data_IF_899055178808
#
_entry.id   IF_899055178808
#
_cell.length_a   1.000
_cell.length_b   1.000
_cell.length_c   1.000
_cell.angle_alpha   90.00
_cell.angle_beta   90.00
_cell.angle_gamma   90.00
#
_symmetry.space_group_name_H-M   'P 1'
#
loop_
_entity.id
_entity.type
_entity.pdbx_description
1 polymer ?
#
# COMPACT_ATOMS: atom_id res chain seq x y z
N UNK A 1 35.04 -29.18 1.77
CA UNK A 1 34.56 -28.41 0.45
C UNK A 1 34.30 -27.39 1.70
N UNK A 2 34.67 -25.76 1.46
CA UNK A 2 34.83 -25.30 2.24
C UNK A 2 33.50 -24.46 2.91
N UNK A 3 33.00 -24.70 4.03
CA UNK A 3 31.95 -23.54 4.85
C UNK A 3 32.05 -22.36 4.45
N UNK A 4 32.97 -21.72 4.25
CA UNK A 4 33.12 -20.43 3.80
C UNK A 4 31.97 -19.76 2.82
N UNK A 5 32.05 -20.91 1.68
CA UNK A 5 30.90 -20.74 0.92
C UNK A 5 29.49 -20.43 0.36
N UNK A 6 28.81 -21.40 1.06
CA UNK A 6 27.83 -21.89 1.97
C UNK A 6 27.04 -20.66 2.40
N UNK A 7 27.82 -20.07 3.32
CA UNK A 7 27.26 -19.13 4.02
C UNK A 7 27.26 -17.62 3.52
N UNK A 8 27.83 -17.26 2.29
CA UNK A 8 27.66 -16.39 1.44
C UNK A 8 26.22 -16.44 0.66
N UNK A 9 25.93 -17.64 0.08
CA UNK A 9 24.66 -18.22 -0.60
C UNK A 9 23.58 -18.00 0.29
N UNK A 10 23.65 -18.19 1.22
CA UNK A 10 22.50 -17.96 2.51
C UNK A 10 22.03 -17.02 2.79
N UNK A 11 23.24 -15.99 3.46
CA UNK A 11 23.05 -14.53 3.08
C UNK A 11 21.83 -13.78 1.71
N UNK A 12 22.49 -14.11 0.81
CA UNK A 12 22.48 -13.37 -0.31
C UNK A 12 21.01 -13.83 -0.50
N UNK A 13 20.53 -15.23 -0.55
CA UNK A 13 19.23 -15.75 -0.86
C UNK A 13 18.10 -15.57 0.17
N UNK A 14 18.62 -15.00 1.46
CA UNK A 14 17.68 -14.23 2.70
C UNK A 14 17.06 -13.08 1.83
N UNK A 15 18.87 -12.10 1.93
CA UNK A 15 18.01 -10.73 1.35
C UNK A 15 17.30 -10.55 0.54
N UNK A 16 17.68 -11.60 -0.99
CA UNK A 16 16.97 -11.64 -2.05
C UNK A 16 15.01 -11.85 -1.68
N UNK A 17 15.02 -12.92 -1.37
CA UNK A 17 13.76 -13.55 -0.26
C UNK A 17 12.65 -12.10 0.31
N UNK A 18 13.38 -11.35 1.14
CA UNK A 18 12.67 -10.11 1.88
C UNK A 18 13.00 -9.04 0.21
N UNK A 19 13.22 -8.96 -0.16
CA UNK A 19 13.25 -8.11 -1.27
C UNK A 19 12.16 -8.21 -2.15
N UNK A 20 11.93 -9.67 -2.66
CA UNK A 20 10.73 -10.41 -3.37
C UNK A 20 10.07 -10.11 -2.69
N UNK A 21 9.49 -10.37 -1.19
CA UNK A 21 8.23 -10.42 -0.72
C UNK A 21 7.85 -8.80 -0.16
N UNK A 22 8.33 -7.91 -0.31
CA UNK A 22 8.60 -6.85 -0.08
C UNK A 22 8.28 -6.20 -1.51
N UNK A 23 8.28 -6.20 -2.27
CA UNK A 23 8.07 -5.86 -3.56
C UNK A 23 6.84 -6.26 -4.14
N UNK A 24 6.14 -7.84 -3.51
CA UNK A 24 5.02 -8.03 -4.20
C UNK A 24 3.77 -6.79 -3.52
N UNK A 25 4.18 -7.12 -1.75
CA UNK A 25 3.13 -6.07 -0.62
C UNK A 25 3.21 -4.74 -1.19
N UNK A 26 4.11 -4.40 -1.83
CA UNK A 26 4.20 -2.57 -2.61
C UNK A 26 3.21 -2.66 -3.52
N UNK A 27 3.48 -3.68 -4.50
CA UNK A 27 2.70 -3.49 -5.81
C UNK A 27 1.38 -3.38 -5.44
N UNK A 28 0.76 -4.32 -4.46
CA UNK A 28 -0.50 -4.77 -4.03
C UNK A 28 -0.72 -3.34 -3.40
N UNK A 29 -0.11 -3.02 -2.35
CA UNK A 29 -0.88 -1.38 -1.76
C UNK A 29 -0.64 -0.27 -2.60
N UNK A 30 -0.17 -0.26 -3.70
CA UNK A 30 0.08 1.05 -4.72
C UNK A 30 -1.22 0.67 -5.60
N UNK A 31 -1.47 -0.33 -5.93
CA UNK A 31 -2.80 -1.21 -7.27
C UNK A 31 -4.15 -0.42 -6.25
N UNK A 32 -4.25 -1.16 -4.70
CA UNK A 32 -5.14 -0.53 -4.49
C UNK A 32 -5.80 0.81 -3.81
N UNK A 33 -4.25 1.50 -3.29
CA UNK A 33 -4.57 2.72 -3.39
C UNK A 33 -4.50 3.89 -4.61
N UNK A 34 -4.37 3.20 -5.70
CA UNK A 34 -4.93 3.57 -6.55
C UNK A 34 -6.54 3.60 -7.43
N UNK A 35 -6.93 2.49 -7.12
CA UNK A 35 -8.19 1.61 -7.00
C UNK A 35 -8.99 2.76 -6.27
N UNK A 36 -8.56 3.36 -5.05
CA UNK A 36 -9.51 3.69 -4.38
C UNK A 36 -9.48 5.25 -4.51
N UNK A 37 -8.20 6.06 -5.16
CA UNK A 37 -8.14 7.37 -5.91
C UNK A 37 -9.68 7.19 -6.69
N UNK A 38 -9.12 6.38 -7.97
CA UNK A 38 -10.08 6.02 -9.02
C UNK A 38 -11.77 5.92 -8.48
N UNK A 39 -11.50 5.45 -7.90
CA UNK A 39 -13.36 5.06 -6.96
C UNK A 39 -14.02 6.77 -6.73
N UNK A 40 -12.86 7.95 -6.50
CA UNK A 40 -13.55 8.67 -5.68
C UNK A 40 -14.34 9.68 -6.76
N UNK A 41 -14.13 9.90 -7.83
CA UNK A 41 -14.75 10.56 -8.96
C UNK A 41 -16.23 10.45 -9.25
N UNK A 42 -15.87 8.76 -8.83
CA UNK A 42 -17.16 8.32 -9.58
C UNK A 42 -18.80 8.38 -8.47
N UNK A 43 -18.16 8.74 -6.92
CA UNK A 43 -18.99 8.96 -6.07
C UNK A 43 -19.05 10.56 -5.93
N UNK A 44 -18.69 11.57 -6.10
CA UNK A 44 -18.31 12.72 -6.37
C UNK A 44 -19.10 13.41 -7.63
N UNK A 45 -20.06 13.59 -7.84
CA UNK A 45 -20.83 13.44 -9.21
C UNK A 45 -20.14 15.07 -9.58
N UNK A 46 -19.90 16.14 -9.16
CA UNK A 46 -19.32 17.55 -9.45
C UNK A 46 -18.47 18.00 -9.05
N UNK A 47 -17.42 18.81 -9.92
CA UNK A 47 -16.69 19.58 -9.14
C UNK A 47 -15.24 19.40 -9.36
N UNK A 48 -14.45 19.81 -9.02
CA UNK A 48 -12.86 19.43 -8.63
C UNK A 48 -12.88 19.19 -7.26
N UNK A 49 -11.78 18.05 -7.67
CA UNK A 49 -11.13 17.08 -6.59
C UNK A 49 -9.94 17.60 -6.09
N UNK A 50 -9.33 18.06 -4.87
CA UNK A 50 -8.08 17.64 -4.39
C UNK A 50 -7.97 16.85 -2.90
N UNK A 51 -7.20 15.69 -3.51
CA UNK A 51 -6.59 14.93 -2.62
C UNK A 51 -6.00 15.93 -1.57
N UNK A 52 -6.03 15.84 0.11
CA UNK A 52 -5.19 16.46 0.69
C UNK A 52 -4.59 15.38 1.83
N UNK A 53 -4.93 14.25 1.85
CA UNK A 53 -4.55 13.03 2.77
C UNK A 53 -5.11 11.49 2.13
N UNK A 54 -3.86 10.30 2.36
CA UNK A 54 -4.09 9.13 2.41
C UNK A 54 -3.58 8.47 3.33
N UNK A 55 -4.22 7.48 3.68
CA UNK A 55 -3.60 6.65 4.86
C UNK A 55 -4.21 5.01 4.56
N UNK A 56 -3.47 4.37 4.99
CA UNK A 56 -3.86 3.24 5.33
C UNK A 56 -4.56 2.86 6.76
N UNK A 57 -5.55 1.92 6.85
CA UNK A 57 -5.66 2.26 8.47
C UNK A 57 -4.80 0.79 9.41
N UNK A 58 -4.67 1.42 10.27
CA UNK A 58 -3.71 0.88 11.37
C UNK A 58 -4.82 -0.56 11.85
N UNK A 59 -5.74 -0.64 11.90
CA UNK A 59 -6.25 -1.67 12.02
C UNK A 59 -6.86 -2.48 11.30
N UNK A 60 -7.28 -2.35 10.10
CA UNK A 60 -7.59 -3.27 9.15
C UNK A 60 -6.53 -2.52 7.39
N UNK A 61 -5.86 -3.28 7.63
CA UNK A 61 -4.37 -3.43 6.19
C UNK A 61 -4.73 -3.62 4.84
N UNK A 62 -6.57 -4.04 4.71
CA UNK A 62 -7.00 -3.72 3.54
C UNK A 62 -7.57 -2.78 3.13
N UNK A 63 -7.68 -1.60 4.34
CA UNK A 63 -8.69 -0.81 4.22
C UNK A 63 -7.99 0.70 3.90
N UNK A 64 -8.60 1.47 2.71
CA UNK A 64 -7.42 2.98 2.73
C UNK A 64 -8.28 4.02 3.25
N UNK A 65 -8.34 5.15 3.35
CA UNK A 65 -8.71 5.93 3.92
C UNK A 65 -8.18 7.68 3.08
N UNK A 66 -9.04 8.22 2.60
CA UNK A 66 -8.67 9.63 1.41
C UNK A 66 -9.64 10.60 2.13
N UNK A 67 -8.79 11.30 2.76
CA UNK A 67 -9.28 12.50 2.99
C UNK A 67 -8.95 13.45 1.75
N UNK A 68 -10.35 14.44 1.32
CA UNK A 68 -10.32 15.41 -0.17
C UNK A 68 -10.76 16.34 0.16
N UNK A 69 -10.94 17.57 -0.51
CA UNK A 69 -12.02 18.70 -0.81
C UNK A 69 -12.64 18.94 -2.20
N UNK A 70 -13.75 18.44 -2.23
CA UNK A 70 -14.43 19.11 -3.37
C UNK A 70 -14.87 20.28 -3.87
N UNK A 71 -14.54 21.37 -5.21
CA UNK A 71 -14.81 22.57 -5.02
C UNK A 71 -15.93 22.41 -6.40
N UNK A 72 -17.39 23.33 -6.11
CA UNK A 72 -17.40 23.35 -6.92
C UNK A 72 -18.79 24.25 -7.31
N UNK A 73 -19.71 25.18 -8.00
CA UNK A 73 -20.75 26.03 -7.92
C UNK A 73 -21.05 26.99 -6.86
N UNK A 74 -21.48 25.74 -5.91
CA UNK A 74 -21.43 25.58 -4.73
C UNK A 74 -21.29 25.94 -3.53
N UNK A 75 -19.60 26.08 -3.76
CA UNK A 75 -18.13 26.07 -3.28
C UNK A 75 -17.49 25.22 -2.65
N UNK A 76 -17.02 25.12 -1.68
CA UNK A 76 -16.04 24.37 -1.22
C UNK A 76 -16.53 23.22 -0.05
N UNK A 77 -16.19 21.92 -0.32
CA UNK A 77 -16.55 20.81 0.56
C UNK A 77 -15.51 19.77 1.41
N UNK A 78 -15.26 19.71 2.78
CA UNK A 78 -14.19 18.29 2.63
C UNK A 78 -15.18 17.47 2.62
N UNK A 79 -14.35 16.13 2.46
CA UNK A 79 -15.17 14.96 2.14
C UNK A 79 -14.19 13.72 2.83
N UNK A 80 -14.68 12.49 2.87
CA UNK A 80 -13.81 11.68 3.28
C UNK A 80 -14.43 9.87 2.51
N UNK A 81 -13.42 9.49 1.55
CA UNK A 81 -14.14 8.08 1.05
C UNK A 81 -12.87 7.04 1.92
N UNK A 82 -13.53 5.72 2.56
CA UNK A 82 -12.76 4.61 2.57
C UNK A 82 -13.30 3.70 1.42
N UNK A 83 -11.96 2.84 1.21
CA UNK A 83 -12.25 1.52 0.55
C UNK A 83 -11.29 0.07 1.00
N UNK A 84 -12.46 -0.58 1.13
CA UNK A 84 -11.94 -2.13 1.87
C UNK A 84 -11.42 -3.28 0.49
N UNK A 85 -10.14 -3.53 0.71
CA UNK A 85 -9.66 -4.62 0.09
C UNK A 85 -9.64 -5.59 0.44
N UNK A 86 -9.80 -6.92 -0.78
CA UNK A 86 -9.29 -8.29 0.16
C UNK A 86 -9.74 -9.13 -1.16
N UNK A 87 -9.30 -10.49 -0.86
CA UNK A 87 -9.25 -11.52 -2.08
C UNK A 87 -10.44 -11.97 -2.27
N UNK A 88 -10.87 -12.06 -3.40
CA UNK A 88 -12.36 -12.07 -4.17
C UNK A 88 -12.18 -14.35 -4.78
N UNK A 89 -13.03 -14.48 -4.69
CA UNK A 89 -13.29 -16.06 -4.62
C UNK A 89 -12.65 -16.63 -5.89
N UNK A 90 -11.77 -15.63 -7.00
CA UNK A 90 -10.87 -15.72 -7.78
C UNK A 90 -9.88 -15.73 -7.73
N UNK A 91 -9.71 -15.43 -6.54
CA UNK A 91 -8.38 -15.38 -5.69
C UNK A 91 -7.47 -13.48 -6.06
N UNK A 92 -8.23 -12.59 -6.92
CA UNK A 92 -7.76 -11.84 -7.17
C UNK A 92 -8.51 -10.71 -6.15
N UNK A 93 -7.41 -9.84 -5.78
CA UNK A 93 -7.83 -8.21 -5.24
C UNK A 93 -9.14 -7.85 -5.86
N UNK A 94 -9.68 -7.53 -4.68
CA UNK A 94 -11.22 -7.09 -5.47
C UNK A 94 -11.28 -5.70 -4.41
N UNK A 95 -12.47 -5.31 -4.77
CA UNK A 95 -13.09 -3.66 -3.79
C UNK A 95 -14.12 -4.58 -3.02
N UNK A 96 -13.86 -4.58 -2.01
CA UNK A 96 -15.39 -5.31 -1.00
C UNK A 96 -16.08 -4.30 -0.41
N UNK A 97 -15.40 -3.16 -0.15
CA UNK A 97 -16.49 -2.08 0.24
C UNK A 97 -16.18 -0.84 0.04
N UNK A 98 -16.90 -0.04 -0.02
CA UNK A 98 -16.75 1.63 0.37
C UNK A 98 -17.24 2.62 0.90
N UNK A 99 -16.65 3.15 1.96
CA UNK A 99 -18.04 4.30 2.97
C UNK A 99 -17.53 5.47 2.37
N UNK A 100 -18.36 6.53 1.76
CA UNK A 100 -18.43 7.64 1.82
C UNK A 100 -19.27 8.52 2.25
N UNK A 101 -18.55 9.43 2.76
CA UNK A 101 -18.52 10.65 3.73
C UNK A 101 -19.23 9.52 5.38
N UNK A 102 -18.92 8.44 5.72
CA UNK A 102 -19.35 8.18 7.02
C UNK A 102 -20.11 6.94 6.90
N UNK A 103 -21.14 6.54 5.49
CA UNK A 103 -21.98 6.00 4.82
C UNK A 103 -21.60 4.59 3.88
N UNK A 104 -21.82 3.19 4.29
CA UNK A 104 -21.02 2.37 4.03
C UNK A 104 -22.41 2.67 2.42
N UNK A 105 -21.72 2.66 1.15
CA UNK A 105 -22.05 2.20 -0.48
C UNK A 105 -23.21 1.03 -0.14
N UNK A 106 -24.28 0.69 -0.80
CA UNK A 106 -24.95 -0.79 -1.06
C UNK A 106 -24.25 -1.57 -2.25
N UNK A 107 -24.21 -2.64 -1.77
CA UNK A 107 -23.70 -3.66 -2.67
C UNK A 107 -23.77 -3.50 -4.31
N UNK A 108 -25.11 -3.53 -4.62
CA UNK A 108 -25.89 -2.79 -5.81
C UNK A 108 -24.64 -1.49 -6.74
N UNK A 109 -24.76 -0.41 -5.68
CA UNK A 109 -23.66 0.58 -6.00
C UNK A 109 -22.13 0.05 -6.35
N UNK A 110 -21.82 -0.72 -5.37
CA UNK A 110 -20.56 -1.35 -5.56
C UNK A 110 -20.13 -1.95 -6.44
N UNK A 111 -21.03 -3.03 -6.91
CA UNK A 111 -20.86 -3.71 -7.92
C UNK A 111 -20.74 -3.07 -9.53
N UNK A 112 -22.06 -1.99 -9.25
CA UNK A 112 -21.52 -0.89 -10.77
C UNK A 112 -20.44 -0.08 -10.44
N UNK A 113 -20.11 0.46 -9.76
CA UNK A 113 -18.57 1.16 -9.07
C UNK A 113 -18.00 0.13 -10.08
N UNK A 114 -17.49 -1.54 -9.91
CA UNK A 114 -16.37 -2.25 -10.09
C UNK A 114 -16.63 -2.12 -11.50
N UNK A 115 -17.96 -2.85 -12.21
CA UNK A 115 -17.84 -3.21 -13.16
C UNK A 115 -18.31 -2.14 -14.60
N UNK A 116 -18.87 -0.85 -13.91
CA UNK A 116 -18.63 -0.16 -15.09
C UNK A 116 -17.83 1.50 -14.62
N UNK A 117 -17.53 1.48 -13.73
CA UNK A 117 -16.45 2.54 -13.80
C UNK A 117 -15.00 2.01 -13.46
N UNK A 118 -14.47 1.34 -12.60
CA UNK A 118 -13.32 0.57 -12.26
C UNK A 118 -12.94 -0.38 -14.07
N UNK A 119 -13.99 -0.84 -14.62
CA UNK A 119 -14.09 -1.44 -15.65
C UNK A 119 -13.60 -1.23 -16.94
N UNK A 120 -14.23 0.12 -16.95
CA UNK A 120 -14.48 0.87 -18.28
C UNK A 120 -13.33 2.21 -18.56
N UNK A 121 -12.03 2.24 -18.97
CA UNK A 121 -10.75 3.04 -18.97
C UNK A 121 -11.13 4.60 -19.15
N UNK A 122 -12.50 4.66 -20.34
CA UNK A 122 -12.86 5.83 -20.67
C UNK A 122 -13.48 7.08 -19.33
N UNK A 123 -14.16 6.12 -18.63
CA UNK A 123 -14.53 6.77 -17.42
C UNK A 123 -13.64 6.73 -16.54
N UNK A 124 -12.51 6.07 -16.28
CA UNK A 124 -11.59 6.10 -15.38
C UNK A 124 -10.60 7.62 -15.69
N UNK A 125 -10.29 7.99 -17.37
CA UNK A 125 -9.39 8.62 -17.40
C UNK A 125 -10.42 10.29 -17.06
N UNK A 126 -11.62 10.13 -17.57
CA UNK A 126 -12.62 11.30 -17.23
C UNK A 126 -12.53 11.57 -15.92
N UNK A 127 -12.71 10.57 -14.91
CA UNK A 127 -12.29 11.26 -13.06
C UNK A 127 -11.23 11.39 -13.15
N UNK A 128 -9.80 10.90 -13.56
CA UNK A 128 -9.09 11.38 -13.19
C UNK A 128 -8.59 13.11 -14.17
N UNK A 129 -9.62 13.43 -14.90
CA UNK A 129 -9.10 15.05 -15.18
C UNK A 129 -9.67 15.79 -14.54
N UNK A 130 -10.42 15.09 -13.31
CA UNK A 130 -11.44 16.21 -11.88
C UNK A 130 -10.16 16.43 -10.49
N UNK A 131 -9.36 14.96 -10.88
CA UNK A 131 -8.76 14.92 -9.70
C UNK A 131 -7.36 15.02 -9.83
N UNK A 132 -7.06 16.13 -8.76
CA UNK A 132 -5.49 16.78 -8.50
C UNK A 132 -5.41 15.78 -6.67
N UNK A 133 -3.82 15.29 -6.74
CA UNK A 133 -3.19 14.70 -5.46
C UNK A 133 -2.56 15.53 -5.02
N UNK A 134 -2.54 16.41 -3.51
CA UNK A 134 -1.77 17.00 -2.75
C UNK A 134 -0.85 16.57 -1.97
N UNK A 135 -1.21 14.86 -1.45
CA UNK A 135 -0.72 14.14 -1.00
C UNK A 135 1.26 13.88 -1.29
N UNK A 136 1.58 14.62 -0.40
CA UNK A 136 3.29 14.35 -0.32
C UNK A 136 3.64 12.80 -1.05
N UNK A 137 4.74 12.83 -1.27
CA UNK A 137 5.46 11.51 -1.81
C UNK A 137 5.27 10.91 -0.62
N UNK A 138 6.18 11.01 -0.05
CA UNK A 138 6.01 10.14 1.45
C UNK A 138 5.18 9.66 2.30
N UNK A 139 3.90 10.46 2.29
CA UNK A 139 2.75 9.83 2.90
C UNK A 139 1.99 9.03 1.76
N UNK A 140 2.00 9.07 0.68
CA UNK A 140 1.36 8.24 -0.34
C UNK A 140 2.60 6.81 -0.22
N UNK A 141 3.27 6.59 0.28
CA UNK A 141 4.89 5.38 0.55
C UNK A 141 4.44 4.50 1.65
N UNK A 142 4.20 5.85 2.72
CA UNK A 142 3.68 5.40 3.98
C UNK A 142 2.31 4.55 3.83
N UNK A 143 1.09 5.05 3.22
CA UNK A 143 0.18 4.56 2.98
C UNK A 143 0.30 2.94 2.30
N UNK A 144 0.95 2.76 1.12
CA UNK A 144 1.29 1.53 0.52
C UNK A 144 1.85 0.55 1.47
N UNK A 145 3.30 0.58 2.04
CA UNK A 145 3.52 0.28 2.79
C UNK A 145 2.84 -0.40 4.34
N UNK A 146 1.92 0.72 4.59
CA UNK A 146 1.85 0.56 6.08
C UNK A 146 2.27 0.47 6.80
N UNK A 147 2.01 0.59 8.31
CA UNK A 147 2.62 0.32 9.35
C UNK A 147 3.76 -1.21 9.40
N UNK A 148 4.76 -0.95 9.42
CA UNK A 148 5.83 -2.02 9.45
C UNK A 148 5.70 -3.36 10.59
N UNK A 149 4.94 -4.17 10.49
CA UNK A 149 4.49 -5.48 11.31
C UNK A 149 5.55 -5.56 12.20
N UNK A 150 5.57 -6.02 13.87
CA UNK A 150 6.09 -5.30 14.46
C UNK A 150 6.81 -7.18 14.87
N UNK A 151 6.74 -7.88 13.84
CA UNK A 151 7.58 -9.58 14.11
C UNK A 151 8.12 -9.04 12.95
N UNK A 152 8.43 -8.17 11.36
CA UNK A 152 9.27 -7.88 10.60
C UNK A 152 10.17 -6.71 11.35
N UNK A 153 9.75 -6.21 11.94
CA UNK A 153 10.94 -5.35 12.90
C UNK A 153 12.06 -5.94 13.75
N UNK A 154 11.12 -7.16 14.37
CA UNK A 154 11.92 -8.30 15.63
C UNK A 154 12.50 -9.26 14.58
N UNK A 155 12.58 -9.53 13.60
CA UNK A 155 13.20 -10.18 12.76
C UNK A 155 14.27 -9.77 12.05
N UNK A 156 14.05 -8.26 11.54
CA UNK A 156 15.29 -7.94 10.88
C UNK A 156 16.24 -6.91 11.81
N UNK A 157 15.80 -6.96 12.92
CA UNK A 157 16.75 -6.44 13.89
C UNK A 157 17.39 -8.33 14.10
N UNK A 158 16.87 -9.15 14.58
CA UNK A 158 17.65 -10.41 14.77
C UNK A 158 18.60 -10.17 13.57
N UNK A 159 18.47 -10.16 12.13
CA UNK A 159 19.44 -10.56 11.03
C UNK A 159 20.23 -9.49 11.37
N UNK A 160 20.14 -8.44 11.68
CA UNK A 160 21.41 -7.24 11.86
C UNK A 160 22.10 -7.92 12.72
N UNK A 161 21.25 -8.49 14.06
CA UNK A 161 22.26 -8.70 15.36
C UNK A 161 23.18 -9.83 14.95
N UNK A 162 22.38 -10.89 14.33
CA UNK A 162 23.21 -12.28 13.80
C UNK A 162 24.57 -11.65 12.46
N UNK A 163 24.67 -10.87 11.87
CA UNK A 163 25.33 -10.21 10.80
C UNK A 163 26.24 -9.94 11.53
N UNK A 164 26.04 -8.83 12.51
CA UNK A 164 26.90 -8.16 13.75
C UNK A 164 28.20 -9.30 14.17
N UNK A 165 27.37 -9.88 14.84
CA UNK A 165 27.52 -11.22 15.53
C UNK A 165 28.89 -11.62 14.88
N UNK A 166 28.57 -12.42 13.52
CA UNK A 166 29.22 -12.96 12.72
C UNK A 166 30.73 -12.15 12.32
N UNK A 167 30.61 -10.64 12.28
CA UNK A 167 31.83 -9.98 11.64
C UNK A 167 32.51 -9.74 12.68
N UNK A 168 31.97 -9.98 14.08
CA UNK A 168 33.16 -9.78 15.65
C UNK A 168 33.48 -11.11 15.85
N UNK A 169 33.21 -12.20 15.30
CA UNK A 169 33.74 -13.56 15.06
C UNK A 169 35.09 -13.83 14.45
N UNK A 170 34.75 -12.98 12.86
CA UNK A 170 35.63 -13.46 12.14
C UNK A 170 37.25 -12.05 12.28
N UNK A 171 36.86 -11.11 12.85
CA UNK A 171 37.73 -9.99 13.64
C UNK A 171 38.82 -10.81 14.35
N UNK A 172 38.11 -11.47 15.62
CA UNK A 172 39.00 -12.37 16.57
C UNK A 172 39.84 -13.19 16.03
N UNK A 173 39.17 -14.26 15.39
CA UNK A 173 40.07 -15.32 14.52
C UNK A 173 40.64 -15.14 13.78
N UNK A 174 41.01 -14.07 13.06
CA UNK A 174 42.49 -13.33 12.12
C UNK A 174 43.06 -12.69 13.32
N UNK A 175 42.80 -12.50 14.32
CA UNK A 175 43.63 -12.31 15.75
C UNK A 175 44.35 -13.21 15.83
N UNK A 176 43.96 -14.15 16.28
CA UNK A 176 44.59 -15.43 16.71
C UNK A 176 45.88 -16.48 15.73
N UNK A 177 45.59 -15.96 14.69
CA UNK A 177 46.50 -16.31 13.39
C UNK A 177 47.61 -15.97 13.35
N UNK A 178 47.64 -14.21 13.37
CA UNK A 178 48.64 -13.44 13.31
C UNK A 178 49.73 -12.86 14.52
#
# INVERSE_FOLDING_TARGET
MRPARFLKIAVAAAIAAILAAEGWWLTEGYRDARACLTVLPALEESGELVVGSLRRSDSLPGVFEIGYRATDIAGSRSGRLRCAFGDGPDGRRHLLGVEFDGQPIGEARLYFLERFWLGDPAAVRSGEARLRSDVPPLAFLAAMIGRPHPSLIGALLCALLAAAALAAGRLTERRQRG
#
